data_IF_662738945928
#
_entry.id   IF_662738945928
#
_cell.length_a   1.000
_cell.length_b   1.000
_cell.length_c   1.000
_cell.angle_alpha   90.00
_cell.angle_beta   90.00
_cell.angle_gamma   90.00
#
_symmetry.space_group_name_H-M   'P 1'
#
loop_
_entity.id
_entity.type
_entity.pdbx_description
1 polymer ?
#
# COMPACT_ATOMS: atom_id res chain seq x y z
N UNK A 1 11.76 -15.15 -31.98
CA UNK A 1 10.77 -16.20 -31.41
C UNK A 1 10.86 -16.20 -30.04
N UNK A 2 10.67 -15.20 -29.16
CA UNK A 2 10.55 -15.43 -27.76
C UNK A 2 8.85 -15.65 -27.31
N UNK A 3 8.84 -16.90 -26.92
CA UNK A 3 7.88 -16.69 -26.18
C UNK A 3 7.00 -15.99 -25.21
N UNK A 4 5.67 -15.45 -25.35
CA UNK A 4 5.21 -14.01 -24.32
C UNK A 4 4.77 -14.95 -23.05
N UNK A 5 5.73 -14.73 -22.07
CA UNK A 5 5.08 -14.98 -20.68
C UNK A 5 3.89 -14.29 -19.98
N UNK A 6 2.86 -15.22 -20.31
CA UNK A 6 1.26 -14.73 -19.37
C UNK A 6 1.35 -14.72 -17.79
N UNK A 7 1.49 -13.74 -17.65
CA UNK A 7 1.78 -13.14 -16.25
C UNK A 7 0.46 -13.01 -15.32
N UNK A 8 -0.06 -14.45 -14.96
CA UNK A 8 -1.30 -14.59 -14.19
C UNK A 8 -0.69 -14.03 -13.19
N UNK A 9 -1.23 -12.77 -12.68
CA UNK A 9 -1.48 -12.50 -11.12
C UNK A 9 -2.56 -13.20 -10.49
N UNK A 10 -1.95 -13.83 -9.73
CA UNK A 10 -2.32 -14.77 -8.65
C UNK A 10 -2.26 -13.85 -7.56
N UNK A 11 -3.56 -12.70 -6.72
CA UNK A 11 -3.68 -12.39 -5.72
C UNK A 11 -4.01 -13.45 -5.25
N UNK A 12 -2.98 -14.22 -3.98
CA UNK A 12 -3.41 -15.21 -2.62
C UNK A 12 -3.99 -14.23 -2.21
N UNK A 13 -5.15 -14.50 -2.13
CA UNK A 13 -5.92 -13.68 -0.86
C UNK A 13 -6.73 -15.38 -0.36
N UNK A 14 -6.24 -15.83 0.74
CA UNK A 14 -6.61 -16.63 1.88
C UNK A 14 -8.69 -16.75 1.54
N UNK A 15 -8.71 -18.32 1.44
CA UNK A 15 -10.23 -18.54 1.52
C UNK A 15 -11.03 -18.91 2.83
N UNK A 16 -11.85 -18.46 3.03
CA UNK A 16 -12.62 -18.18 4.07
C UNK A 16 -12.86 -19.91 4.77
N UNK A 17 -12.35 -20.54 5.51
CA UNK A 17 -12.44 -21.90 6.10
C UNK A 17 -13.97 -22.27 6.34
N UNK A 18 -14.99 -22.49 5.35
CA UNK A 18 -16.02 -23.22 5.65
C UNK A 18 -15.85 -24.71 5.87
N UNK A 19 -16.47 -24.69 7.52
CA UNK A 19 -16.72 -25.97 8.19
C UNK A 19 -18.23 -27.00 8.05
N UNK A 20 -17.84 -27.43 6.44
CA UNK A 20 -18.09 -28.42 6.37
C UNK A 20 -18.73 -29.27 5.19
N UNK A 21 -18.55 -30.49 4.93
CA UNK A 21 -18.60 -31.72 4.16
C UNK A 21 -17.34 -31.72 3.40
N UNK A 22 -16.90 -33.29 3.88
CA UNK A 22 -16.46 -34.12 3.13
C UNK A 22 -17.32 -34.98 1.83
N UNK A 23 -17.08 -35.20 0.96
CA UNK A 23 -17.79 -35.48 -0.09
C UNK A 23 -17.42 -35.33 -1.57
N UNK A 24 -16.65 -36.89 -1.97
CA UNK A 24 -15.68 -36.97 -2.99
C UNK A 24 -16.49 -37.04 -4.01
N UNK A 25 -15.98 -36.83 -5.21
CA UNK A 25 -17.10 -36.26 -6.62
C UNK A 25 -16.37 -35.93 -7.73
N UNK A 26 -16.23 -36.55 -8.59
CA UNK A 26 -15.26 -36.71 -9.76
C UNK A 26 -15.32 -35.38 -10.85
N UNK A 27 -14.80 -35.07 -11.64
CA UNK A 27 -14.64 -34.02 -12.67
C UNK A 27 -15.21 -34.50 -13.68
N UNK A 28 -15.86 -33.08 -14.17
CA UNK A 28 -16.44 -33.00 -15.53
C UNK A 28 -16.09 -31.62 -16.39
N UNK A 29 -15.24 -31.95 -17.12
CA UNK A 29 -14.92 -31.03 -18.37
C UNK A 29 -15.88 -30.29 -18.74
N UNK A 30 -16.14 -29.14 -19.33
CA UNK A 30 -16.84 -28.65 -20.78
C UNK A 30 -15.95 -27.25 -21.09
N UNK A 31 -15.56 -28.04 -22.35
CA UNK A 31 -14.91 -26.79 -23.59
C UNK A 31 -15.88 -26.28 -24.12
N UNK A 32 -16.07 -24.74 -24.29
CA UNK A 32 -16.57 -23.90 -25.17
C UNK A 32 -15.87 -22.94 -25.61
N UNK A 33 -15.63 -23.68 -26.90
CA UNK A 33 -15.47 -22.68 -27.72
C UNK A 33 -15.64 -21.86 -28.86
N UNK A 34 -15.38 -20.42 -28.28
CA UNK A 34 -15.76 -19.28 -29.68
C UNK A 34 -14.62 -18.46 -30.23
N UNK A 35 -14.97 -18.65 -31.57
CA UNK A 35 -14.33 -18.30 -32.62
C UNK A 35 -14.54 -16.86 -32.63
N UNK A 36 -13.00 -16.22 -32.99
CA UNK A 36 -13.69 -14.81 -33.21
C UNK A 36 -12.50 -14.62 -34.42
N UNK A 37 -13.36 -13.97 -35.55
CA UNK A 37 -12.70 -13.97 -37.14
C UNK A 37 -11.87 -12.95 -36.86
N UNK A 38 -11.01 -12.46 -37.39
CA UNK A 38 -9.97 -10.90 -37.59
C UNK A 38 -10.99 -10.09 -38.29
N UNK A 39 -10.61 -9.17 -38.30
CA UNK A 39 -10.70 -7.67 -38.86
C UNK A 39 -9.53 -7.09 -39.08
N UNK A 40 -8.77 -7.24 -40.14
CA UNK A 40 -7.56 -5.90 -40.42
C UNK A 40 -7.96 -5.18 -40.86
N UNK A 41 -7.09 -3.68 -40.81
CA UNK A 41 -7.43 -2.92 -41.82
C UNK A 41 -7.45 -1.11 -41.12
N UNK A 42 -6.60 -0.80 -41.07
CA UNK A 42 -6.29 0.66 -41.34
C UNK A 42 -4.43 1.26 -41.31
N UNK A 43 -4.25 2.13 -42.11
CA UNK A 43 -2.85 2.11 -42.25
C UNK A 43 -2.09 3.03 -41.62
N UNK A 44 -1.04 2.77 -41.62
CA UNK A 44 0.18 3.80 -40.94
C UNK A 44 0.31 4.99 -41.21
N UNK A 45 -0.17 6.30 -39.97
CA UNK A 45 0.21 7.18 -40.52
C UNK A 45 1.37 7.98 -39.59
N UNK A 46 2.14 8.59 -40.47
CA UNK A 46 3.40 9.40 -40.72
C UNK A 46 4.10 9.73 -39.26
N UNK A 47 5.63 10.07 -38.56
CA UNK A 47 6.26 10.77 -37.61
C UNK A 47 5.56 12.23 -38.40
N UNK A 48 6.25 12.88 -37.09
CA UNK A 48 5.92 14.27 -36.58
C UNK A 48 4.98 14.87 -35.98
N UNK A 49 5.07 14.43 -34.68
CA UNK A 49 4.48 15.87 -34.14
C UNK A 49 5.21 15.31 -32.59
N UNK A 50 6.54 16.34 -31.91
CA UNK A 50 6.60 15.98 -30.88
C UNK A 50 6.39 17.51 -30.12
N UNK A 51 5.24 16.95 -29.57
CA UNK A 51 4.50 18.05 -29.10
C UNK A 51 5.50 18.39 -27.48
N UNK A 52 6.05 19.85 -27.75
CA UNK A 52 6.63 20.60 -26.65
C UNK A 52 5.28 20.47 -25.25
N UNK A 53 5.67 19.63 -24.41
CA UNK A 53 4.22 20.36 -23.71
C UNK A 53 5.03 21.31 -22.80
N UNK A 54 4.12 22.85 -23.25
CA UNK A 54 4.69 24.19 -22.51
C UNK A 54 4.19 23.62 -20.47
N UNK A 55 4.84 23.90 -19.81
CA UNK A 55 4.70 23.98 -18.47
C UNK A 55 3.11 24.85 -18.50
N UNK A 56 2.25 23.92 -17.99
CA UNK A 56 0.96 24.67 -18.18
C UNK A 56 0.98 25.39 -16.51
N UNK A 57 0.87 26.78 -16.41
CA UNK A 57 0.92 27.09 -15.23
C UNK A 57 -0.87 26.98 -14.95
N UNK A 58 -1.43 25.56 -14.44
CA UNK A 58 -2.31 25.57 -13.44
C UNK A 58 -1.58 25.92 -12.56
N UNK A 59 -2.20 26.55 -11.45
CA UNK A 59 -2.40 26.54 -10.11
C UNK A 59 -3.16 25.35 -9.97
N UNK A 60 -2.48 24.43 -9.28
CA UNK A 60 -2.63 23.18 -8.61
C UNK A 60 -3.37 23.28 -7.63
N UNK A 61 -4.87 23.28 -7.27
CA UNK A 61 -5.35 23.53 -6.10
C UNK A 61 -4.63 22.74 -5.07
N UNK A 62 -3.53 23.73 -4.43
CA UNK A 62 -3.50 23.35 -3.02
C UNK A 62 -3.97 22.76 -2.01
N UNK A 63 -4.24 22.02 -1.54
CA UNK A 63 -4.99 21.63 -0.54
C UNK A 63 -4.93 22.23 0.37
N UNK A 64 -5.88 22.54 1.36
CA UNK A 64 -5.85 22.95 2.55
C UNK A 64 -4.79 22.31 4.00
N UNK A 65 -3.56 22.91 3.92
CA UNK A 65 -3.34 21.64 4.84
C UNK A 65 -1.29 21.22 4.44
N UNK A 66 -1.65 20.95 3.12
CA UNK A 66 -0.49 20.84 2.58
C UNK A 66 0.68 21.87 1.89
N UNK A 67 1.64 21.35 1.74
CA UNK A 67 2.79 22.18 1.24
C UNK A 67 3.33 22.02 -0.19
N UNK A 68 2.82 23.09 -1.19
CA UNK A 68 3.32 22.77 -2.67
C UNK A 68 4.67 22.79 -2.27
N UNK A 69 5.21 24.00 -1.39
CA UNK A 69 6.83 24.05 -1.84
C UNK A 69 7.54 23.20 -1.11
N UNK A 70 6.89 22.00 -0.69
CA UNK A 70 7.61 20.60 0.23
C UNK A 70 6.94 19.12 -0.55
N UNK A 71 6.96 19.53 -1.84
CA UNK A 71 6.27 18.24 -2.48
C UNK A 71 4.79 17.73 -2.18
N UNK A 72 4.20 18.83 -1.61
CA UNK A 72 3.15 18.38 -1.22
C UNK A 72 2.93 17.35 0.16
N UNK A 73 3.99 17.20 1.01
CA UNK A 73 3.86 16.95 1.97
C UNK A 73 2.90 17.87 3.01
N UNK A 74 1.79 17.18 4.08
CA UNK A 74 0.97 18.10 5.22
C UNK A 74 2.01 19.02 5.48
N UNK A 75 1.60 20.13 6.28
CA UNK A 75 1.60 21.31 6.60
C UNK A 75 2.14 21.34 8.18
N UNK A 76 2.12 20.16 8.87
CA UNK A 76 2.31 20.32 10.52
C UNK A 76 4.26 19.83 10.33
N UNK A 77 4.29 20.28 11.49
CA UNK A 77 6.08 20.47 12.19
C UNK A 77 7.04 18.75 11.91
N UNK A 78 5.97 17.93 11.52
CA UNK A 78 6.59 16.37 11.06
C UNK A 78 6.24 16.21 9.54
N UNK A 79 5.93 17.18 9.23
CA UNK A 79 5.60 17.05 7.15
C UNK A 79 4.37 15.82 7.28
N UNK A 80 3.66 15.44 8.17
CA UNK A 80 2.23 14.72 7.88
C UNK A 80 2.81 13.15 8.83
N UNK A 81 4.12 13.19 9.29
CA UNK A 81 4.92 12.16 10.01
C UNK A 81 4.01 12.05 11.58
N UNK A 82 3.35 10.52 11.89
CA UNK A 82 2.56 10.59 13.01
C UNK A 82 3.18 9.06 13.89
N UNK A 83 3.84 9.83 14.99
CA UNK A 83 4.30 8.75 15.77
C UNK A 83 3.84 7.52 16.54
N UNK A 84 4.63 6.28 16.55
CA UNK A 84 4.18 5.37 16.83
C UNK A 84 4.82 4.84 17.79
N UNK A 85 4.92 4.56 18.94
CA UNK A 85 5.41 4.62 20.44
C UNK A 85 6.32 3.22 20.63
N UNK A 86 7.22 2.84 20.83
CA UNK A 86 7.90 1.52 21.33
C UNK A 86 6.85 0.65 21.98
N UNK A 87 7.12 -0.55 21.84
CA UNK A 87 6.22 -1.53 22.60
C UNK A 87 6.04 -3.04 21.87
N UNK A 88 5.14 -3.35 22.75
CA UNK A 88 4.56 -4.95 21.91
C UNK A 88 2.90 -4.69 21.58
N UNK A 89 2.50 -5.57 20.74
CA UNK A 89 1.06 -5.24 20.28
C UNK A 89 1.31 -6.62 19.71
N UNK A 90 -0.27 -7.36 19.63
CA UNK A 90 -0.46 -8.59 19.10
C UNK A 90 -0.62 -8.55 17.80
N UNK A 91 0.04 -9.53 16.90
CA UNK A 91 -0.24 -9.66 15.37
C UNK A 91 -0.60 -10.80 14.77
N UNK A 92 -1.21 -10.69 13.64
CA UNK A 92 -1.73 -11.66 12.99
C UNK A 92 -3.40 -11.89 13.54
N UNK A 93 -4.32 -12.55 13.30
CA UNK A 93 -5.33 -13.19 13.55
C UNK A 93 -5.79 -14.63 13.22
N UNK A 94 -6.95 -14.96 14.13
CA UNK A 94 -7.70 -16.35 13.83
C UNK A 94 -9.02 -16.68 14.46
N UNK A 95 -9.44 -17.81 14.02
CA UNK A 95 -10.90 -17.85 13.88
C UNK A 95 -11.77 -17.62 15.47
N UNK A 96 -10.79 -18.09 16.46
CA UNK A 96 -11.46 -17.91 18.11
C UNK A 96 -11.63 -16.65 17.94
N UNK A 97 -10.78 -15.50 17.48
CA UNK A 97 -10.87 -13.95 17.69
C UNK A 97 -11.55 -13.02 16.86
N UNK A 98 -11.61 -13.73 15.82
CA UNK A 98 -11.76 -13.01 14.44
C UNK A 98 -12.59 -14.19 13.60
N UNK A 99 -13.89 -14.15 13.65
CA UNK A 99 -14.79 -15.12 12.82
C UNK A 99 -14.43 -14.81 11.19
N UNK A 100 -13.75 -13.57 10.44
CA UNK A 100 -13.43 -13.53 8.82
C UNK A 100 -11.67 -13.59 8.85
N UNK A 101 -11.04 -14.22 9.60
CA UNK A 101 -10.03 -14.23 9.56
C UNK A 101 -9.40 -15.57 8.46
N UNK A 102 -8.09 -15.35 7.87
CA UNK A 102 -8.19 -16.52 6.95
C UNK A 102 -6.59 -16.86 7.25
N UNK A 103 -6.35 -18.41 6.66
CA UNK A 103 -5.47 -18.89 7.24
C UNK A 103 -3.80 -18.31 6.85
N UNK A 104 -3.53 -17.44 6.19
CA UNK A 104 -2.35 -16.95 6.19
C UNK A 104 -1.82 -15.58 7.15
N UNK A 105 -3.39 -15.56 8.13
CA UNK A 105 -3.12 -14.47 9.29
C UNK A 105 -1.92 -15.21 10.80
N UNK A 106 -2.58 -16.76 10.88
CA UNK A 106 -2.49 -17.72 11.78
C UNK A 106 -0.95 -17.71 12.09
N UNK A 107 -0.45 -17.30 13.64
CA UNK A 107 0.91 -17.41 13.74
C UNK A 107 1.26 -18.74 14.40
N UNK A 108 1.27 -19.50 13.23
CA UNK A 108 2.09 -21.18 12.95
C UNK A 108 0.55 -22.24 13.66
N UNK A 109 1.15 -23.43 13.54
CA UNK A 109 0.12 -24.49 13.30
C UNK A 109 -0.89 -24.33 14.29
N UNK A 110 -0.61 -23.64 15.70
CA UNK A 110 -1.65 -23.07 16.90
C UNK A 110 -2.45 -22.43 16.48
N UNK A 111 -2.49 -21.65 15.61
CA UNK A 111 -3.47 -20.98 15.27
C UNK A 111 -3.80 -20.15 16.42
N UNK A 112 -2.97 -19.01 16.62
CA UNK A 112 -2.59 -18.35 17.30
C UNK A 112 -2.23 -16.82 17.67
N UNK A 113 -1.93 -16.01 17.92
CA UNK A 113 -1.60 -14.25 17.66
C UNK A 113 -0.32 -14.60 17.76
N UNK A 114 0.50 -13.83 17.44
CA UNK A 114 2.04 -13.53 17.78
C UNK A 114 2.10 -12.05 18.46
N UNK A 115 2.65 -11.85 19.75
CA UNK A 115 3.36 -10.74 20.06
C UNK A 115 4.77 -10.18 19.81
N UNK A 116 4.42 -8.95 19.02
CA UNK A 116 5.72 -8.58 18.61
C UNK A 116 5.86 -7.54 19.19
N UNK A 117 7.22 -7.12 18.98
CA UNK A 117 8.00 -5.77 19.88
C UNK A 117 8.38 -5.07 18.88
N UNK A 118 8.35 -3.82 18.36
CA UNK A 118 8.63 -2.94 17.78
C UNK A 118 9.35 -1.54 18.21
N UNK A 119 10.32 -1.05 17.88
CA UNK A 119 10.89 0.49 18.37
C UNK A 119 10.36 1.80 18.17
N UNK A 120 10.63 2.50 18.41
CA UNK A 120 9.68 4.08 17.93
C UNK A 120 9.81 3.93 16.36
N UNK A 121 9.00 4.37 15.57
CA UNK A 121 8.89 4.82 14.55
C UNK A 121 7.60 5.97 14.31
N UNK A 122 7.53 6.23 12.63
CA UNK A 122 6.43 7.03 12.47
C UNK A 122 6.19 7.00 11.30
N UNK A 123 4.75 6.89 11.12
CA UNK A 123 3.58 6.77 9.79
C UNK A 123 3.61 7.50 9.23
N UNK A 124 3.18 7.90 7.88
CA UNK A 124 2.54 8.83 6.81
C UNK A 124 1.16 8.84 7.61
N UNK A 125 0.25 9.96 7.79
CA UNK A 125 -0.53 9.88 8.36
C UNK A 125 -1.62 9.70 7.05
N UNK A 126 -1.37 9.80 5.75
CA UNK A 126 -2.05 9.73 4.39
C UNK A 126 -1.06 8.60 3.80
N UNK A 127 -1.55 7.96 2.84
CA UNK A 127 -1.15 7.19 1.45
C UNK A 127 -0.33 8.43 0.61
N UNK A 128 0.33 7.91 0.11
CA UNK A 128 1.23 8.98 -1.05
C UNK A 128 0.09 9.07 -2.04
N UNK A 129 -0.06 10.58 -2.48
CA UNK A 129 -1.31 11.31 -3.30
C UNK A 129 -0.32 11.40 -4.39
N UNK A 130 -1.09 11.34 -5.44
CA UNK A 130 -1.04 11.77 -6.76
C UNK A 130 0.04 12.83 -7.27
N UNK A 131 -0.38 14.33 -6.00
CA UNK A 131 0.27 15.41 -6.48
C UNK A 131 1.89 14.87 -5.75
N UNK A 132 2.30 14.29 -4.80
CA UNK A 132 3.48 13.82 -4.32
C UNK A 132 4.16 13.30 -5.17
N UNK A 133 3.38 12.15 -5.62
CA UNK A 133 4.06 11.53 -6.91
C UNK A 133 4.59 11.91 -8.09
N UNK A 134 3.46 12.89 -8.87
CA UNK A 134 3.92 13.99 -9.57
C UNK A 134 5.76 14.29 -9.79
N UNK A 135 5.31 15.17 -8.29
CA UNK A 135 6.46 15.83 -7.76
C UNK A 135 7.81 14.97 -7.90
N UNK A 136 7.65 13.61 -7.48
CA UNK A 136 8.75 12.90 -7.24
C UNK A 136 9.37 12.56 -9.06
N UNK A 137 8.20 12.31 -9.69
CA UNK A 137 8.31 11.99 -11.32
C UNK A 137 9.17 13.12 -11.59
N UNK A 138 8.77 14.64 -11.74
CA UNK A 138 9.33 15.84 -11.97
C UNK A 138 10.59 16.27 -11.65
N UNK A 139 11.01 15.76 -10.24
CA UNK A 139 12.07 16.26 -9.64
C UNK A 139 13.27 14.92 -9.59
N UNK A 140 13.14 13.50 -9.84
CA UNK A 140 13.81 12.90 -9.99
C UNK A 140 14.23 12.26 -11.58
N UNK A 141 13.09 12.52 -12.43
CA UNK A 141 13.22 11.74 -13.87
C UNK A 141 13.05 10.50 -13.79
N UNK A 142 12.53 9.93 -12.37
CA UNK A 142 12.48 7.93 -12.63
C UNK A 142 11.18 8.04 -13.72
N UNK A 143 11.06 7.09 -14.32
CA UNK A 143 10.32 6.60 -15.50
C UNK A 143 9.28 5.34 -14.83
N UNK A 144 8.51 6.16 -15.87
CA UNK A 144 7.17 6.18 -15.56
C UNK A 144 6.56 4.87 -16.08
N UNK A 145 6.18 3.63 -15.54
CA UNK A 145 5.44 2.54 -16.68
C UNK A 145 4.43 1.99 -17.12
N UNK A 146 3.62 2.80 -16.20
CA UNK A 146 2.27 3.15 -16.11
C UNK A 146 1.45 4.06 -16.09
N UNK A 147 1.60 5.10 -17.17
CA UNK A 147 1.14 6.37 -17.42
C UNK A 147 -0.12 6.54 -16.59
N UNK A 148 -1.04 5.23 -16.01
CA UNK A 148 -2.10 5.66 -15.22
C UNK A 148 -2.08 6.26 -13.81
N UNK A 149 -1.01 5.85 -13.40
CA UNK A 149 -0.20 6.44 -12.34
C UNK A 149 -0.01 8.30 -11.85
N UNK A 150 -0.12 9.02 -13.59
CA UNK A 150 0.07 10.55 -13.72
C UNK A 150 -0.60 10.72 -13.82
N UNK A 151 -2.08 10.03 -14.02
CA UNK A 151 -4.14 10.74 -13.92
C UNK A 151 -4.59 10.61 -12.60
N UNK A 152 -4.02 10.24 -11.92
CA UNK A 152 -4.75 9.90 -10.71
C UNK A 152 -4.97 11.73 -9.72
N UNK A 153 -6.27 11.85 -9.69
CA UNK A 153 -6.55 13.22 -8.89
C UNK A 153 -5.59 14.14 -7.76
N UNK A 154 -5.04 15.17 -7.79
CA UNK A 154 -3.82 15.35 -7.30
C UNK A 154 -3.80 15.19 -5.54
N UNK A 155 -5.01 14.44 -4.63
CA UNK A 155 -5.20 14.44 -3.55
C UNK A 155 -5.90 12.84 -3.07
N UNK A 156 -6.21 12.44 -4.14
CA UNK A 156 -6.23 10.77 -3.98
C UNK A 156 -5.05 9.95 -4.52
N UNK A 157 -4.70 8.74 -3.58
CA UNK A 157 -3.75 7.98 -3.34
C UNK A 157 -3.14 7.53 -4.70
N UNK A 158 -2.20 7.90 -4.72
CA UNK A 158 -1.27 6.93 -5.67
C UNK A 158 -1.85 5.78 -6.39
N UNK A 159 -1.63 4.97 -7.75
CA UNK A 159 -2.66 3.89 -7.85
C UNK A 159 -1.42 3.56 -8.88
N UNK A 160 -1.40 2.05 -9.68
CA UNK A 160 -0.58 1.87 -10.36
C UNK A 160 0.28 1.87 -10.20
N UNK A 161 1.46 1.83 -9.43
CA UNK A 161 2.50 1.58 -8.98
C UNK A 161 3.21 0.39 -8.52
N UNK A 162 4.20 0.23 -9.07
CA UNK A 162 5.02 -0.90 -8.55
C UNK A 162 5.78 -0.75 -7.25
N UNK A 163 5.94 -2.10 -6.45
CA UNK A 163 7.18 -2.27 -5.38
C UNK A 163 8.00 -1.29 -5.50
N UNK A 164 9.14 -1.52 -6.54
CA UNK A 164 9.90 -0.59 -7.11
C UNK A 164 9.49 1.03 -7.23
N UNK A 165 8.48 1.02 -7.68
CA UNK A 165 8.34 2.59 -7.96
C UNK A 165 8.37 3.16 -6.64
N UNK A 166 7.65 2.41 -5.89
CA UNK A 166 7.32 3.46 -4.05
C UNK A 166 8.68 3.00 -3.74
N UNK A 167 9.51 1.98 -3.40
CA UNK A 167 10.66 1.88 -3.23
C UNK A 167 11.40 3.38 -3.42
N UNK A 168 11.57 3.84 -5.22
CA UNK A 168 12.55 4.80 -5.50
C UNK A 168 12.14 6.10 -5.18
N UNK A 169 10.64 6.15 -4.97
CA UNK A 169 9.70 7.47 -3.86
C UNK A 169 10.26 7.75 -2.97
N UNK A 170 10.45 6.47 -2.02
CA UNK A 170 10.99 6.57 -0.25
C UNK A 170 12.18 7.34 -0.43
N UNK A 171 13.14 6.46 -1.33
CA UNK A 171 14.68 7.27 -1.19
C UNK A 171 15.07 8.62 -1.81
N UNK A 172 13.91 8.88 -2.97
CA UNK A 172 13.85 10.09 -3.46
C UNK A 172 13.84 11.01 -2.76
N UNK A 173 12.66 11.02 -1.83
CA UNK A 173 11.85 11.73 -0.74
C UNK A 173 13.00 11.87 0.59
N UNK A 174 13.78 10.68 0.87
CA UNK A 174 14.60 10.72 2.02
C UNK A 174 15.94 12.18 1.51
N UNK A 175 16.01 12.12 0.15
CA UNK A 175 17.18 12.78 -0.04
C UNK A 175 16.88 14.06 -0.17
N UNK A 176 15.78 14.21 -0.74
CA UNK A 176 15.29 16.11 -0.90
C UNK A 176 14.85 16.34 -0.05
N UNK A 177 14.67 15.42 1.15
CA UNK A 177 14.23 16.05 2.28
C UNK A 177 15.55 16.73 3.31
N UNK A 178 16.64 16.16 3.11
CA UNK A 178 17.63 16.65 3.64
C UNK A 178 18.47 17.38 3.40
N UNK A 179 18.12 17.75 1.85
CA UNK A 179 18.78 18.40 0.98
C UNK A 179 18.07 19.97 0.95
N UNK A 180 16.48 19.86 1.38
CA UNK A 180 15.71 21.06 1.50
C UNK A 180 16.28 21.79 2.66
N UNK A 181 16.45 23.46 2.87
CA UNK A 181 16.32 24.09 3.84
C UNK A 181 14.71 24.65 4.39
N UNK A 182 13.84 24.31 3.48
CA UNK A 182 12.25 24.42 3.80
C UNK A 182 12.07 23.58 5.07
N UNK A 183 12.75 22.40 5.66
CA UNK A 183 11.93 21.15 6.30
C UNK A 183 11.43 21.95 7.45
N UNK A 184 10.19 21.67 8.27
CA UNK A 184 10.58 21.70 9.75
C UNK A 184 11.49 21.21 10.06
N UNK A 185 11.64 21.92 11.39
CA UNK A 185 12.98 21.56 12.29
C UNK A 185 12.84 20.24 13.22
N UNK A 186 11.85 20.00 13.75
CA UNK A 186 11.25 18.71 14.40
C UNK A 186 11.76 17.36 13.25
N UNK A 187 11.25 17.53 12.02
CA UNK A 187 11.61 16.79 10.93
C UNK A 187 13.09 16.30 10.89
N UNK A 188 13.76 17.63 10.76
CA UNK A 188 15.53 17.74 10.04
C UNK A 188 16.10 17.55 11.29
N UNK A 189 15.89 17.59 12.70
CA UNK A 189 16.14 16.46 13.88
C UNK A 189 16.69 15.48 13.11
N UNK A 190 15.21 14.70 13.57
CA UNK A 190 14.96 13.20 13.23
C UNK A 190 15.58 12.67 12.00
N UNK A 191 15.72 13.18 11.06
CA UNK A 191 16.85 12.82 9.85
C UNK A 191 18.14 12.93 10.04
N UNK A 192 18.47 14.07 10.69
CA UNK A 192 20.00 14.02 11.42
C UNK A 192 20.48 13.05 12.27
N UNK A 193 19.37 12.39 13.03
CA UNK A 193 19.67 11.73 13.76
C UNK A 193 19.60 9.82 13.28
N UNK A 194 19.66 9.80 12.35
CA UNK A 194 19.43 8.34 11.89
C UNK A 194 18.10 7.84 11.19
N UNK A 195 17.06 8.56 11.35
CA UNK A 195 15.84 8.37 10.70
C UNK A 195 16.24 8.82 9.22
N UNK A 196 15.38 7.60 8.44
CA UNK A 196 15.12 7.73 7.15
C UNK A 196 14.19 7.47 6.93
N UNK A 197 13.55 7.99 5.34
CA UNK A 197 11.98 7.29 4.37
C UNK A 197 12.24 6.10 4.57
N UNK A 198 11.15 5.50 4.51
CA UNK A 198 11.20 4.43 3.92
C UNK A 198 9.59 3.85 4.06
N UNK A 199 9.13 2.32 3.03
CA UNK A 199 8.07 1.51 3.46
C UNK A 199 8.38 1.45 4.72
N UNK A 200 7.13 1.11 5.23
CA UNK A 200 6.50 0.36 6.34
C UNK A 200 7.18 -1.26 6.33
N UNK A 201 7.27 -1.84 7.28
CA UNK A 201 7.36 -3.38 7.23
C UNK A 201 5.96 -3.74 7.57
N UNK A 202 5.30 -4.93 7.32
CA UNK A 202 4.16 -5.48 8.17
C UNK A 202 3.85 -5.79 9.15
N UNK A 203 4.99 -5.94 9.99
CA UNK A 203 4.48 -5.70 11.19
C UNK A 203 4.68 -3.99 11.63
N UNK A 204 5.10 -2.89 11.01
CA UNK A 204 4.78 -1.62 11.82
C UNK A 204 3.35 -1.46 11.20
N UNK A 205 2.70 -1.80 9.67
CA UNK A 205 1.83 -1.23 9.53
C UNK A 205 0.73 -2.03 9.87
N UNK A 206 0.55 -3.08 10.51
CA UNK A 206 -0.14 -3.93 11.23
C UNK A 206 -0.82 -3.06 12.80
N UNK A 207 0.36 -2.88 13.34
CA UNK A 207 0.59 -2.31 14.49
C UNK A 207 -0.09 -0.71 14.56
N UNK A 208 0.52 0.02 13.31
CA UNK A 208 -0.19 1.70 13.14
C UNK A 208 -1.75 1.24 12.34
N UNK A 209 -2.18 0.22 12.34
CA UNK A 209 -4.05 -0.26 12.05
C UNK A 209 -4.79 -0.53 13.24
N UNK A 210 -4.26 -1.71 14.02
CA UNK A 210 -4.79 -2.09 14.92
C UNK A 210 -4.37 -1.61 16.48
N UNK A 211 -3.39 -0.34 16.67
CA UNK A 211 -2.65 -0.30 17.81
C UNK A 211 -1.93 -1.63 18.96
N UNK A 212 -2.38 -1.21 20.19
CA UNK A 212 -1.96 -2.69 21.07
C UNK A 212 -3.05 -3.29 21.85
N UNK A 213 -4.34 -2.77 21.45
CA UNK A 213 -5.54 -3.78 21.72
C UNK A 213 -6.15 -4.92 20.65
N UNK A 214 -5.55 -5.27 19.90
CA UNK A 214 -5.70 -6.31 18.86
C UNK A 214 -7.11 -6.34 18.33
N UNK A 215 -7.76 -4.72 17.72
CA UNK A 215 -9.25 -4.32 17.66
C UNK A 215 -8.43 -5.57 15.68
N UNK A 216 -10.15 -5.80 15.26
CA UNK A 216 -10.06 -6.17 13.90
C UNK A 216 -9.85 -5.17 12.98
N UNK A 217 -10.41 -3.75 13.23
CA UNK A 217 -10.68 -2.66 12.76
C UNK A 217 -9.65 -1.34 13.42
N UNK A 218 -9.26 -0.86 12.75
CA UNK A 218 -9.28 0.58 13.00
C UNK A 218 -9.77 0.76 14.03
N UNK A 219 -11.04 1.18 13.85
CA UNK A 219 -11.82 1.72 15.19
C UNK A 219 -12.57 0.90 15.88
N UNK A 220 -12.38 -0.70 15.35
CA UNK A 220 -13.00 -1.40 16.81
C UNK A 220 -13.11 -2.62 16.13
N UNK A 221 -14.66 -3.56 16.68
CA UNK A 221 -14.56 -5.23 15.75
C UNK A 221 -15.36 -4.85 14.64
N UNK A 222 -16.41 -4.13 14.37
CA UNK A 222 -17.33 -4.18 13.51
C UNK A 222 -16.91 -3.49 12.44
N UNK A 223 -17.47 -3.58 10.70
CA UNK A 223 -17.05 -2.73 9.84
C UNK A 223 -17.77 -1.96 9.72
N UNK A 224 -17.68 -0.79 9.13
CA UNK A 224 -18.12 0.60 9.45
C UNK A 224 -17.97 1.26 7.98
N UNK A 225 -18.62 2.03 6.93
CA UNK A 225 -18.71 2.50 5.84
C UNK A 225 -18.77 3.79 5.73
N UNK A 226 -19.09 4.49 6.95
CA UNK A 226 -18.40 5.69 7.80
C UNK A 226 -17.08 5.85 8.08
N UNK A 227 -16.16 4.89 8.14
CA UNK A 227 -14.96 4.99 8.45
C UNK A 227 -13.78 4.28 7.45
N UNK A 228 -14.20 3.83 6.55
CA UNK A 228 -13.78 3.22 5.27
C UNK A 228 -13.87 3.14 4.34
N UNK A 229 -13.25 3.48 2.99
CA UNK A 229 -13.54 3.13 1.68
C UNK A 229 -13.25 1.88 0.77
N UNK A 230 -14.64 0.94 1.04
CA UNK A 230 -14.46 -0.54 1.13
C UNK A 230 -16.13 -0.58 0.07
N UNK A 231 -16.25 -1.99 -0.72
CA UNK A 231 -17.36 -2.14 -1.23
C UNK A 231 -17.72 -0.70 -2.55
N UNK A 232 -17.06 -0.23 -2.72
CA UNK A 232 -17.09 1.14 -3.73
C UNK A 232 -16.42 0.84 -5.14
N UNK A 233 -16.72 1.43 -6.29
CA UNK A 233 -15.87 1.09 -7.96
C UNK A 233 -15.24 2.18 -7.87
N UNK A 234 -13.83 2.86 -6.74
CA UNK A 234 -13.28 3.65 -6.73
C UNK A 234 -12.35 4.22 -5.73
N UNK A 235 -11.48 5.19 -5.81
CA UNK A 235 -10.79 5.31 -4.66
C UNK A 235 -11.60 6.77 -4.27
N UNK A 236 -11.37 7.41 -2.62
CA UNK A 236 -11.30 8.46 -2.15
C UNK A 236 -10.49 9.74 -1.88
N UNK A 237 -10.20 10.20 -1.56
CA UNK A 237 -9.37 11.91 -1.34
C UNK A 237 -8.98 10.98 0.12
N UNK A 238 -7.74 11.04 0.03
CA UNK A 238 -6.51 10.38 1.43
C UNK A 238 -7.61 11.38 2.88
N UNK A 239 -7.80 10.53 3.87
CA UNK A 239 -8.22 11.51 5.12
C UNK A 239 -9.64 11.67 4.67
N UNK A 240 -10.49 11.04 3.56
CA UNK A 240 -12.12 11.24 3.83
C UNK A 240 -12.75 10.98 4.78
N UNK A 241 -12.41 9.79 5.74
CA UNK A 241 -12.69 9.03 6.29
C UNK A 241 -12.50 9.40 7.59
N UNK A 242 -12.81 10.20 9.11
CA UNK A 242 -12.01 10.28 10.01
C UNK A 242 -12.18 9.43 11.00
N UNK A 243 -11.47 9.19 11.93
CA UNK A 243 -11.34 7.58 12.87
C UNK A 243 -10.59 8.40 14.15
N UNK A 244 -11.76 9.44 15.34
CA UNK A 244 -11.28 9.56 16.23
C UNK A 244 -11.09 8.63 17.54
N UNK A 245 -11.89 7.44 17.06
CA UNK A 245 -11.75 6.13 17.90
C UNK A 245 -10.36 5.05 17.35
N UNK A 246 -10.26 5.27 16.04
CA UNK A 246 -8.68 4.42 15.94
C UNK A 246 -7.39 5.16 16.69
N UNK A 247 -6.79 4.30 17.29
CA UNK A 247 -5.64 4.18 18.08
C UNK A 247 -4.47 5.47 17.43
N UNK A 248 -4.39 5.79 16.30
CA UNK A 248 -3.52 6.94 15.71
C UNK A 248 -4.35 7.23 15.00
N UNK A 249 -3.93 8.90 14.79
CA UNK A 249 -4.33 9.79 14.32
C UNK A 249 -3.89 9.51 12.53
N UNK A 250 -3.81 8.32 11.79
CA UNK A 250 -3.78 7.86 10.57
C UNK A 250 -4.80 7.51 9.97
N UNK A 251 -4.64 7.79 8.57
CA UNK A 251 -6.24 7.86 7.45
C UNK A 251 -5.83 6.49 6.84
N UNK A 252 -6.85 5.96 6.42
CA UNK A 252 -7.21 4.89 5.51
C UNK A 252 -6.52 3.66 5.93
N UNK A 253 -6.19 3.29 6.93
CA UNK A 253 -5.66 2.03 7.19
C UNK A 253 -6.23 0.67 7.05
N UNK A 254 -7.59 1.17 6.74
CA UNK A 254 -8.91 0.19 5.92
C UNK A 254 -9.03 0.41 4.64
N UNK A 255 -10.05 -0.49 3.79
CA UNK A 255 -9.92 0.02 2.03
C UNK A 255 -8.53 0.86 1.61
N UNK A 256 -9.73 1.70 0.45
CA UNK A 256 -9.04 2.93 -0.17
C UNK A 256 -7.91 1.84 -0.96
N UNK A 257 -6.83 1.73 -0.97
CA UNK A 257 -5.61 1.12 -1.58
C UNK A 257 -5.28 0.36 -0.93
N UNK A 258 -4.86 -1.47 -1.31
CA UNK A 258 -3.71 -1.86 -0.55
C UNK A 258 -2.25 -1.22 -0.84
N UNK A 259 -1.61 -1.18 0.46
CA UNK A 259 -0.51 -0.68 0.68
C UNK A 259 0.84 -1.51 0.53
N UNK A 260 1.57 -1.20 -0.19
CA UNK A 260 2.96 -1.60 -0.19
C UNK A 260 3.64 -1.90 0.74
N UNK A 261 4.45 -2.71 1.16
CA UNK A 261 5.62 -2.59 2.53
C UNK A 261 6.54 -3.39 2.10
N UNK A 262 7.74 -2.99 2.58
CA UNK A 262 9.62 -3.57 2.59
C UNK A 262 9.33 -5.07 2.44
N UNK A 263 8.41 -5.92 3.39
CA UNK A 263 8.13 -6.92 3.85
C UNK A 263 8.16 -8.11 2.60
N UNK A 264 9.25 -8.93 2.57
CA UNK A 264 8.51 -9.89 1.83
C UNK A 264 7.54 -11.38 2.31
N UNK A 265 6.71 -11.83 0.87
CA UNK A 265 5.69 -12.58 1.70
C UNK A 265 5.72 -13.91 2.30
N UNK A 266 5.99 -14.00 3.19
CA UNK A 266 6.55 -15.24 3.88
C UNK A 266 5.03 -15.50 4.81
N UNK A 267 5.10 -17.13 5.83
CA UNK A 267 4.46 -17.72 6.55
C UNK A 267 4.82 -16.93 7.70
N UNK A 268 3.82 -16.57 8.89
CA UNK A 268 4.36 -16.47 10.16
C UNK A 268 4.54 -17.54 11.02
N UNK A 269 5.52 -17.06 11.65
CA UNK A 269 5.74 -16.12 12.68
C UNK A 269 6.71 -14.87 11.89
N UNK A 270 6.49 -14.03 12.13
CA UNK A 270 7.24 -12.84 11.88
C UNK A 270 8.24 -12.52 12.06
N UNK A 271 9.48 -12.13 11.53
CA UNK A 271 10.60 -11.91 11.79
C UNK A 271 11.30 -10.64 11.34
N UNK A 272 11.95 -9.92 12.45
CA UNK A 272 12.40 -8.66 11.73
C UNK A 272 13.94 -8.60 10.40
N UNK A 273 14.60 -9.99 10.88
CA UNK A 273 15.09 -10.01 10.12
C UNK A 273 15.12 -11.24 8.65
N UNK A 274 14.18 -11.44 8.48
CA UNK A 274 13.14 -11.65 6.94
C UNK A 274 12.93 -10.70 6.34
N UNK A 275 13.49 -9.50 6.67
CA UNK A 275 13.22 -8.39 5.49
C UNK A 275 14.39 -8.30 4.55
N UNK A 276 14.21 -9.54 3.83
CA UNK A 276 14.65 -9.22 1.96
C UNK A 276 15.75 -9.22 1.40
N UNK A 277 16.91 -9.73 2.40
CA UNK A 277 17.94 -9.95 1.64
C UNK A 277 18.68 -11.09 0.66
N UNK A 278 17.63 -11.64 1.32
CA UNK A 278 17.83 -13.18 0.74
C UNK A 278 16.53 -13.96 -0.14
N UNK A 279 15.70 -13.07 -0.67
CA UNK A 279 14.99 -13.47 -1.94
C UNK A 279 15.28 -13.81 -3.65
N UNK A 280 14.54 -14.71 -3.84
CA UNK A 280 14.73 -15.07 -5.16
C UNK A 280 13.98 -13.81 -6.08
N UNK A 281 14.16 -13.92 -7.52
CA UNK A 281 13.32 -12.72 -8.39
C UNK A 281 11.69 -13.40 -8.06
N UNK A 282 11.12 -14.38 -7.79
CA UNK A 282 10.00 -14.84 -7.83
C UNK A 282 9.42 -14.64 -5.99
N UNK A 283 10.18 -13.83 -5.61
CA UNK A 283 9.72 -13.43 -4.00
C UNK A 283 8.13 -12.49 -4.43
N UNK A 284 6.88 -12.90 -3.44
CA UNK A 284 6.05 -12.03 -3.52
C UNK A 284 6.15 -10.91 -2.64
N UNK A 285 6.01 -9.48 -2.35
CA UNK A 285 5.71 -8.62 -1.19
C UNK A 285 4.60 -7.89 -1.17
N UNK A 286 4.29 -8.28 0.54
CA UNK A 286 3.49 -7.88 1.35
C UNK A 286 2.46 -6.49 0.77
N UNK A 287 1.29 -6.73 0.66
CA UNK A 287 0.14 -5.45 0.88
C UNK A 287 -0.55 -5.71 1.63
N UNK A 288 -1.09 -4.12 2.50
CA UNK A 288 -1.71 -4.23 3.53
C UNK A 288 -3.19 -3.47 3.47
N UNK A 289 -4.22 -3.29 4.02
CA UNK A 289 -5.45 -2.40 4.20
C UNK A 289 -6.31 -3.07 3.44
N UNK A 290 -6.25 -3.65 2.23
CA UNK A 290 -7.42 -3.77 1.47
C UNK A 290 -7.83 -2.85 0.25
N UNK A 291 -8.00 -2.40 -0.18
CA UNK A 291 -9.26 -1.88 -1.56
C UNK A 291 -10.28 -1.46 -1.39
N UNK A 292 -10.12 -0.16 -2.02
CA UNK A 292 -11.67 0.28 -2.53
C UNK A 292 -12.86 -0.90 -2.73
N UNK A 293 -12.93 -1.65 -3.65
CA UNK A 293 -13.34 -2.87 -4.31
C UNK A 293 -13.40 -4.14 -3.42
N UNK A 294 -12.91 -3.77 -2.50
CA UNK A 294 -13.18 -5.09 -1.67
C UNK A 294 -14.10 -5.57 -0.77
N UNK A 295 -14.32 -6.29 -0.21
CA UNK A 295 -15.55 -6.58 0.92
C UNK A 295 -14.62 -6.16 2.03
N UNK A 296 -15.96 -6.55 3.31
CA UNK A 296 -15.05 -5.69 5.09
C UNK A 296 -14.04 -6.65 5.03
N UNK A 297 -14.03 -7.95 5.05
CA UNK A 297 -13.02 -9.29 5.26
C UNK A 297 -11.75 -8.50 4.87
N UNK A 298 -11.52 -8.22 3.67
CA UNK A 298 -10.10 -8.19 3.38
C UNK A 298 -9.75 -6.38 3.73
N UNK A 299 -10.43 -5.56 4.85
CA UNK A 299 -10.09 -4.42 4.95
C UNK A 299 -9.65 -4.35 6.23
N UNK A 300 -9.76 -5.98 7.05
CA UNK A 300 -9.00 -5.60 8.77
C UNK A 300 -7.72 -5.65 8.82
N UNK A 301 -7.28 -4.92 9.91
CA UNK A 301 -6.08 -4.43 10.37
C UNK A 301 -5.01 -6.10 9.86
N UNK A 302 -5.37 -7.73 10.56
CA UNK A 302 -4.63 -8.37 10.44
C UNK A 302 -4.69 -8.92 9.05
N UNK A 303 -5.54 -8.74 7.94
CA UNK A 303 -5.30 -9.27 6.54
C UNK A 303 -4.29 -8.37 5.76
N UNK A 304 -3.93 -9.91 5.28
CA UNK A 304 -2.63 -9.30 4.37
C UNK A 304 -2.77 -9.83 2.82
N UNK A 305 -2.50 -9.19 1.83
CA UNK A 305 -2.05 -9.51 0.66
C UNK A 305 -0.39 -9.52 0.13
N UNK A 306 -0.36 -10.54 -0.79
CA UNK A 306 1.05 -10.52 -1.61
C UNK A 306 0.94 -10.40 -3.19
N UNK A 307 2.16 -9.77 -4.00
CA UNK A 307 1.97 -9.32 -5.18
C UNK A 307 3.25 -9.30 -5.54
N UNK A 308 3.35 -9.63 -6.54
CA UNK A 308 4.82 -9.46 -7.44
C UNK A 308 5.32 -8.26 -7.73
N UNK A 309 6.37 -8.02 -7.51
CA UNK A 309 6.90 -6.41 -6.95
C UNK A 309 7.08 -5.40 -8.14
N UNK A 310 6.85 -6.17 -9.39
CA UNK A 310 6.24 -5.36 -10.50
C UNK A 310 4.66 -4.87 -10.69
N UNK A 311 4.24 -5.65 -10.23
CA UNK A 311 2.27 -5.64 -10.14
C UNK A 311 1.79 -3.86 -9.80
N UNK A 312 1.10 -3.62 -10.77
CA UNK A 312 0.70 -2.27 -11.08
C UNK A 312 -0.95 -2.48 -11.42
N UNK A 313 -1.70 -1.90 -10.26
CA UNK A 313 -3.25 -2.21 -10.64
C UNK A 313 -3.74 -1.01 -10.38
N UNK A 314 -5.33 -0.90 -10.25
CA UNK A 314 -5.91 0.45 -9.70
C UNK A 314 -6.04 0.59 -8.65
N UNK A 315 -6.03 -0.53 -7.60
CA UNK A 315 -5.92 -0.65 -6.36
C UNK A 315 -5.02 -0.44 -5.64
N UNK A 316 -3.73 -0.77 -6.24
CA UNK A 316 -2.20 -0.68 -5.36
C UNK A 316 -1.90 0.46 -5.05
N UNK A 317 -1.30 1.16 -4.28
CA UNK A 317 -0.32 2.42 -4.02
C UNK A 317 0.20 1.82 -2.86
N UNK A 318 0.55 3.30 -2.02
CA UNK A 318 1.86 2.95 -0.70
C UNK A 318 1.76 4.00 0.32
N UNK A 319 1.99 3.75 1.39
CA UNK A 319 2.32 5.44 2.14
C UNK A 319 4.11 4.68 2.72
N UNK A 320 4.62 6.05 3.37
CA UNK A 320 5.60 5.87 4.14
C UNK A 320 5.97 5.93 5.68
N UNK A 321 7.43 5.49 5.54
CA UNK A 321 7.36 6.15 7.48
C UNK A 321 8.84 6.15 7.73
N UNK A 322 9.22 7.07 8.83
CA UNK A 322 10.16 6.96 9.27
C UNK A 322 10.44 5.99 10.32
N UNK A 323 11.93 5.55 9.63
CA UNK A 323 12.56 3.84 10.43
C UNK A 323 13.79 4.45 10.50
N UNK A 324 14.76 4.27 12.14
CA UNK A 324 15.78 4.04 12.37
C UNK A 324 16.23 3.02 11.12
N UNK A 325 17.97 3.71 10.72
CA UNK A 325 18.39 3.16 9.79
C UNK A 325 18.83 2.31 10.67
N UNK A 326 20.06 0.74 9.79
CA UNK A 326 20.31 0.05 10.22
C UNK A 326 21.84 0.14 10.88
#
# INVERSE_FOLDING_TARGET
>A
MQPRVDIRVQCYLGHPVNQSQWGVGAAAALLVGATWTALQLAPEASDKERATVAPSNASADVRDGFRADLWHLPADDLAGFVAIPEGTFTMGSHPGVDSLAFDVEWWGEGRVQGIVHLPTYYVARFEVTGAQYRAFIQASGHTVVDPAALRVSPDYPVTNVSWTDAVAYARWLDQALRASSGVPEPLTRLLGEGWRVDLLDEAQWEKAARGTDARIFPWGSEPRADRAQFRTRGTARVGTFPCPECAYPISDLAGNVWEWTRSPYQAYPFTTSDDGAALGAEALWVMRGGSFGDPEQHIRAANRGGADPGARRPFIGFRIALVLGP
#
